data_IF_121681724032
#
_entry.id   IF_121681724032
#
_cell.length_a   1.000
_cell.length_b   1.000
_cell.length_c   1.000
_cell.angle_alpha   90.00
_cell.angle_beta   90.00
_cell.angle_gamma   90.00
#
_symmetry.space_group_name_H-M   'P 1'
#
loop_
_entity.id
_entity.type
_entity.pdbx_description
1 polymer ?
#
# COMPACT_ATOMS: atom_id res chain seq x y z
N UNK A 1 -9.35 22.75 -13.12
CA UNK A 1 -8.43 23.43 -12.65
C UNK A 1 -7.45 22.35 -13.15
N UNK A 2 -6.74 22.10 -14.53
CA UNK A 2 -5.60 21.09 -15.24
C UNK A 2 -4.27 20.82 -14.43
N UNK A 3 -4.61 20.00 -14.01
CA UNK A 3 -3.26 19.57 -13.18
C UNK A 3 -2.84 18.88 -14.07
N UNK A 4 -1.94 19.81 -14.69
CA UNK A 4 -0.31 19.01 -15.50
C UNK A 4 0.63 18.41 -14.03
N UNK A 5 0.55 16.93 -14.20
CA UNK A 5 1.74 16.51 -13.32
C UNK A 5 2.69 16.25 -14.34
N UNK A 6 3.95 17.04 -14.33
CA UNK A 6 4.77 17.75 -14.74
C UNK A 6 5.88 16.20 -14.01
N UNK A 7 5.89 15.04 -14.06
CA UNK A 7 6.35 14.24 -13.87
C UNK A 7 7.79 14.42 -14.56
N UNK A 8 9.01 15.41 -13.87
CA UNK A 8 10.13 15.88 -14.36
C UNK A 8 10.96 14.74 -15.16
N UNK A 9 11.47 15.16 -16.06
CA UNK A 9 12.33 14.02 -17.37
C UNK A 9 13.47 13.67 -16.73
N UNK A 10 13.56 11.97 -15.83
CA UNK A 10 14.62 11.81 -15.04
C UNK A 10 14.54 10.52 -15.98
N UNK A 11 16.07 10.16 -16.36
CA UNK A 11 15.81 8.41 -16.46
C UNK A 11 16.25 8.03 -15.11
N UNK A 12 16.32 8.12 -14.01
CA UNK A 12 16.15 7.77 -12.81
C UNK A 12 14.55 7.45 -12.57
N UNK A 13 14.18 7.58 -12.72
CA UNK A 13 12.56 7.59 -12.76
C UNK A 13 11.97 5.52 -12.51
N UNK A 14 12.71 5.07 -13.28
CA UNK A 14 12.69 3.62 -13.82
C UNK A 14 13.19 2.56 -13.21
N UNK A 15 14.65 3.52 -12.44
CA UNK A 15 15.69 2.26 -11.09
C UNK A 15 14.54 2.05 -9.80
N UNK A 16 14.08 3.80 -9.72
CA UNK A 16 12.62 3.82 -8.80
C UNK A 16 11.62 3.09 -8.32
N UNK A 17 11.42 2.54 -9.78
CA UNK A 17 10.13 1.43 -10.36
C UNK A 17 10.12 0.24 -9.02
N UNK A 18 9.20 -0.32 -8.44
CA UNK A 18 9.03 -1.06 -7.10
C UNK A 18 9.41 -2.72 -8.14
N UNK A 19 9.36 -3.17 -7.12
CA UNK A 19 9.27 -5.25 -7.72
C UNK A 19 7.91 -5.43 -8.12
N UNK A 20 7.55 -5.93 -8.72
CA UNK A 20 6.60 -6.12 -9.18
C UNK A 20 6.16 -7.46 -8.04
N UNK A 21 4.86 -7.60 -7.59
CA UNK A 21 4.66 -8.59 -6.61
C UNK A 21 3.49 -9.78 -7.32
N UNK A 22 4.14 -11.13 -6.98
CA UNK A 22 3.91 -12.63 -7.49
C UNK A 22 2.21 -12.40 -6.50
N UNK A 23 1.27 -12.71 -7.10
CA UNK A 23 0.55 -12.96 -6.25
C UNK A 23 0.29 -14.46 -5.56
N UNK A 24 0.43 -15.31 -6.71
CA UNK A 24 0.50 -16.57 -6.37
C UNK A 24 0.94 -17.42 -4.92
N UNK A 25 2.52 -16.37 -4.68
CA UNK A 25 3.16 -17.12 -4.09
C UNK A 25 2.47 -16.52 -2.28
N UNK A 26 1.39 -16.33 -2.39
CA UNK A 26 1.14 -16.21 -1.49
C UNK A 26 -0.35 -16.85 -0.99
N UNK A 27 -0.72 -17.67 0.31
CA UNK A 27 -2.03 -18.72 0.32
C UNK A 27 -2.81 -17.34 0.71
N UNK A 28 -3.76 -17.10 0.37
CA UNK A 28 -5.04 -16.08 0.69
C UNK A 28 -6.41 -16.44 1.27
N UNK A 29 -7.12 -16.43 2.31
CA UNK A 29 -7.95 -17.06 3.22
C UNK A 29 -9.28 -16.92 2.17
N UNK A 30 -10.23 -18.14 2.15
CA UNK A 30 -11.30 -17.87 1.13
C UNK A 30 -12.11 -17.24 1.83
N UNK A 31 -12.90 -16.33 0.94
CA UNK A 31 -14.21 -15.74 1.39
C UNK A 31 -15.05 -15.62 0.34
N UNK A 32 -16.51 -15.90 1.44
CA UNK A 32 -17.83 -16.16 0.70
C UNK A 32 -17.97 -15.11 -0.29
N UNK A 33 -18.45 -15.58 -1.49
CA UNK A 33 -18.93 -14.57 -2.53
C UNK A 33 -20.64 -13.81 -2.17
N UNK A 34 -20.41 -12.48 -1.79
CA UNK A 34 -21.27 -11.85 -1.72
C UNK A 34 -22.88 -11.72 -2.69
N UNK A 35 -22.20 -12.19 -3.88
CA UNK A 35 -23.58 -12.68 -4.79
C UNK A 35 -24.70 -13.91 -3.98
N UNK A 36 -24.02 -14.55 -2.64
CA UNK A 36 -24.36 -15.70 -1.92
C UNK A 36 -25.66 -14.96 -0.72
N UNK A 37 -25.17 -13.84 -0.53
CA UNK A 37 -26.34 -13.07 0.46
C UNK A 37 -27.46 -12.92 -0.40
N UNK A 38 -27.85 -12.97 -1.58
CA UNK A 38 -29.23 -12.43 -2.36
C UNK A 38 -29.66 -13.74 -2.68
N UNK A 39 -31.08 -13.18 -2.87
CA UNK A 39 -32.15 -14.58 -3.82
C UNK A 39 -32.09 -14.30 -4.55
N UNK A 40 -32.73 -15.34 -5.53
CA UNK A 40 -32.78 -15.40 -7.07
C UNK A 40 -31.62 -15.54 -8.08
N UNK A 41 -30.74 -15.12 -7.44
CA UNK A 41 -29.65 -14.85 -8.37
C UNK A 41 -28.80 -16.14 -9.37
N UNK A 42 -30.07 -17.04 -9.25
CA UNK A 42 -29.63 -18.36 -10.05
C UNK A 42 -30.71 -17.79 -11.23
N UNK A 43 -31.26 -17.14 -11.38
CA UNK A 43 -32.36 -17.17 -12.63
C UNK A 43 -31.82 -16.43 -13.99
N UNK A 44 -32.01 -16.96 -15.17
CA UNK A 44 -31.01 -17.65 -16.21
C UNK A 44 -30.65 -16.59 -16.92
N UNK A 45 -29.50 -16.47 -17.47
CA UNK A 45 -29.31 -16.23 -19.31
C UNK A 45 -29.30 -14.60 -19.83
N UNK A 46 -28.63 -13.72 -18.86
CA UNK A 46 -28.10 -12.39 -19.35
C UNK A 46 -26.54 -12.14 -19.35
N UNK A 47 -25.91 -12.35 -20.32
CA UNK A 47 -24.44 -11.57 -20.37
C UNK A 47 -24.04 -10.36 -19.50
N UNK A 48 -25.11 -9.47 -19.29
CA UNK A 48 -25.11 -8.46 -18.32
C UNK A 48 -25.52 -8.54 -16.82
N UNK A 49 -25.62 -9.87 -16.59
CA UNK A 49 -26.00 -10.30 -15.23
C UNK A 49 -25.09 -10.76 -14.34
N UNK A 50 -23.46 -11.66 -15.06
CA UNK A 50 -22.65 -12.07 -15.00
C UNK A 50 -21.78 -10.77 -14.09
N UNK A 51 -21.58 -10.17 -15.08
CA UNK A 51 -20.93 -8.72 -15.24
C UNK A 51 -21.49 -8.04 -14.16
N UNK A 52 -22.72 -7.98 -13.41
CA UNK A 52 -23.49 -7.39 -12.68
C UNK A 52 -23.24 -8.36 -11.10
N UNK A 53 -23.31 -9.55 -10.70
CA UNK A 53 -23.09 -9.92 -9.97
C UNK A 53 -21.51 -10.27 -9.67
N UNK A 54 -20.49 -9.95 -10.66
CA UNK A 54 -19.15 -9.72 -10.49
C UNK A 54 -18.81 -8.71 -9.65
N UNK A 55 -19.48 -7.46 -9.84
CA UNK A 55 -18.96 -6.37 -9.63
C UNK A 55 -19.90 -6.07 -7.98
N UNK A 56 -20.67 -7.44 -7.57
CA UNK A 56 -20.97 -7.17 -6.36
C UNK A 56 -20.17 -7.88 -5.51
N UNK A 57 -19.41 -9.25 -5.89
CA UNK A 57 -18.29 -9.58 -5.23
C UNK A 57 -16.96 -8.94 -5.12
N UNK A 58 -16.49 -7.97 -6.35
CA UNK A 58 -15.62 -7.08 -6.76
C UNK A 58 -15.38 -5.62 -5.30
N UNK A 59 -16.76 -5.26 -5.08
CA UNK A 59 -16.74 -4.16 -4.06
C UNK A 59 -16.72 -5.02 -2.79
N UNK A 60 -17.09 -6.00 -2.41
CA UNK A 60 -17.00 -6.69 -1.35
C UNK A 60 -15.93 -7.06 -0.78
N UNK A 61 -14.95 -7.81 -1.74
CA UNK A 61 -13.45 -8.41 -1.87
C UNK A 61 -12.99 -6.60 -1.38
N UNK A 62 -12.96 -5.84 -1.73
CA UNK A 62 -12.43 -4.53 -2.18
C UNK A 62 -12.79 -3.71 -0.56
N UNK A 63 -14.11 -3.61 0.26
CA UNK A 63 -14.34 -3.39 1.17
C UNK A 63 -13.49 -4.52 2.46
N UNK A 64 -13.08 -5.63 2.28
CA UNK A 64 -12.79 -6.14 3.55
C UNK A 64 -10.69 -7.32 3.57
N UNK A 65 -10.48 -7.08 2.51
CA UNK A 65 -9.19 -7.79 1.86
C UNK A 65 -8.37 -6.75 2.20
N UNK A 66 -7.29 -7.44 2.54
CA UNK A 66 -5.78 -6.77 2.74
C UNK A 66 -5.51 -6.69 0.71
N UNK A 67 -4.14 -5.35 0.86
CA UNK A 67 -3.64 -4.91 -0.65
C UNK A 67 -2.40 -6.32 -0.83
N UNK A 68 -2.99 -7.16 -2.14
CA UNK A 68 -2.63 -7.65 -3.13
C UNK A 68 -3.32 -9.28 -2.55
N UNK A 69 -4.11 -9.47 -1.71
CA UNK A 69 -5.24 -10.40 -1.39
C UNK A 69 -6.31 -9.84 -2.52
N UNK A 70 -6.90 -8.66 -2.56
CA UNK A 70 -7.59 -7.86 -3.32
C UNK A 70 -7.53 -8.00 -4.51
N UNK A 71 -6.22 -7.91 -5.08
CA UNK A 71 -5.95 -7.78 -6.90
C UNK A 71 -6.16 -9.93 -7.32
N UNK A 72 -5.25 -10.44 -6.07
CA UNK A 72 -5.27 -11.98 -6.41
C UNK A 72 -6.87 -12.39 -6.19
N UNK A 73 -7.81 -12.00 -5.85
CA UNK A 73 -9.45 -12.49 -6.08
C UNK A 73 -10.04 -11.50 -6.98
N UNK A 74 -9.70 -10.57 -6.99
CA UNK A 74 -10.14 -9.85 -8.51
C UNK A 74 -10.09 -10.70 -10.27
N UNK A 75 -8.40 -11.31 -10.07
CA UNK A 75 -8.02 -12.20 -11.32
C UNK A 75 -9.00 -13.20 -10.81
N UNK A 76 -9.44 -13.84 -9.58
CA UNK A 76 -10.05 -15.01 -9.66
C UNK A 76 -11.73 -14.52 -10.04
N UNK A 77 -11.64 -13.67 -10.31
CA UNK A 77 -13.85 -13.00 -10.01
C UNK A 77 -13.31 -12.98 -11.86
N UNK A 78 -12.41 -12.31 -12.38
CA UNK A 78 -12.12 -12.00 -13.62
C UNK A 78 -11.91 -13.06 -14.57
N UNK A 79 -11.28 -14.50 -14.21
CA UNK A 79 -10.99 -15.31 -14.88
C UNK A 79 -12.34 -16.01 -15.51
N UNK A 80 -12.99 -16.27 -14.43
CA UNK A 80 -14.59 -16.60 -14.26
C UNK A 80 -15.71 -15.88 -15.32
N UNK A 81 -15.20 -14.44 -15.49
CA UNK A 81 -15.98 -13.64 -16.70
C UNK A 81 -15.68 -13.62 -17.94
N UNK A 82 -13.99 -13.66 -17.93
CA UNK A 82 -13.10 -13.79 -19.28
C UNK A 82 -12.48 -14.66 -19.42
N UNK A 83 -12.31 -15.87 -19.68
CA UNK A 83 -10.89 -17.11 -19.56
C UNK A 83 -9.40 -16.58 -19.72
N UNK A 84 -8.64 -16.66 -19.03
CA UNK A 84 -7.88 -16.38 -19.47
C UNK A 84 -6.19 -17.39 -18.29
N UNK A 85 -5.41 -17.08 -18.70
CA UNK A 85 -3.96 -18.23 -18.24
C UNK A 85 -3.24 -17.15 -17.36
N UNK A 86 -2.88 -16.33 -17.88
CA UNK A 86 -2.02 -14.87 -16.28
C UNK A 86 -2.53 -13.68 -17.05
N UNK A 87 -2.28 -13.12 -15.80
CA UNK A 87 -2.50 -11.65 -15.86
C UNK A 87 -1.69 -10.73 -15.15
N UNK A 88 -1.83 -8.89 -15.48
CA UNK A 88 -0.88 -8.36 -15.09
C UNK A 88 -1.64 -6.69 -14.64
N UNK A 89 -1.65 -6.43 -13.47
CA UNK A 89 -2.43 -5.06 -12.75
C UNK A 89 -1.48 -4.09 -12.41
N UNK A 90 -1.75 -3.17 -12.55
CA UNK A 90 -1.52 -1.93 -12.00
C UNK A 90 -1.85 -0.86 -11.33
N UNK A 91 -1.20 0.43 -11.12
CA UNK A 91 -1.07 1.94 -11.39
C UNK A 91 0.18 2.39 -11.93
N UNK A 92 0.37 3.35 -12.80
CA UNK A 92 0.86 4.27 -13.60
C UNK A 92 1.01 5.22 -13.55
N UNK A 93 2.05 6.68 -14.03
CA UNK A 93 1.72 7.68 -14.46
C UNK A 93 2.54 7.19 -15.93
N UNK A 94 1.50 7.97 -16.92
CA UNK A 94 2.37 8.04 -18.27
C UNK A 94 3.26 9.48 -18.29
N UNK A 95 4.48 9.30 -18.94
CA UNK A 95 5.52 10.07 -19.08
C UNK A 95 5.77 10.22 -20.64
N UNK A 96 6.15 10.94 -21.09
CA UNK A 96 6.55 10.77 -22.69
C UNK A 96 7.38 9.74 -23.43
N UNK A 97 8.37 9.03 -22.24
CA UNK A 97 9.28 8.19 -22.13
C UNK A 97 8.85 6.68 -22.06
N UNK A 98 7.43 6.47 -21.45
CA UNK A 98 6.74 5.12 -21.38
C UNK A 98 5.80 5.61 -19.86
N UNK A 99 5.40 4.29 -19.65
CA UNK A 99 4.47 4.53 -18.45
C UNK A 99 5.55 4.07 -17.52
N UNK A 100 5.62 4.61 -16.12
CA UNK A 100 6.04 4.83 -14.75
C UNK A 100 5.29 3.65 -13.88
N UNK A 101 5.44 2.58 -13.77
CA UNK A 101 4.37 1.42 -12.42
C UNK A 101 4.84 1.91 -11.31
N UNK A 102 3.78 2.58 -10.53
CA UNK A 102 3.83 3.18 -8.99
C UNK A 102 3.71 1.56 -8.46
N UNK A 103 2.92 0.57 -8.73
CA UNK A 103 2.74 -0.68 -8.62
C UNK A 103 2.50 -1.24 -9.43
N UNK A 104 2.67 -3.01 -9.10
CA UNK A 104 2.62 -4.01 -10.50
C UNK A 104 1.81 -5.01 -9.26
N UNK A 105 1.10 -5.63 -10.50
CA UNK A 105 0.74 -7.25 -9.11
C UNK A 105 0.35 -8.08 -10.78
N UNK A 106 1.11 -9.69 -10.53
CA UNK A 106 1.32 -10.20 -11.23
C UNK A 106 0.52 -11.40 -10.70
N UNK A 107 -0.43 -12.13 -11.46
CA UNK A 107 -0.93 -13.25 -11.88
C UNK A 107 -0.69 -14.32 -12.86
N UNK A 108 -0.04 -15.84 -11.94
CA UNK A 108 0.48 -16.63 -13.14
C UNK A 108 1.62 -16.38 -13.42
N UNK A 109 2.53 -15.08 -13.25
CA UNK A 109 3.67 -14.92 -13.87
C UNK A 109 4.85 -14.70 -12.69
N UNK A 110 5.81 -15.13 -13.38
CA UNK A 110 7.33 -14.72 -12.38
C UNK A 110 7.83 -13.86 -12.19
N UNK A 111 8.43 -13.52 -11.33
CA UNK A 111 9.19 -12.17 -10.83
C UNK A 111 9.91 -11.38 -11.92
N UNK A 112 10.83 -12.34 -12.57
CA UNK A 112 11.39 -11.98 -14.20
C UNK A 112 10.45 -11.65 -15.16
N UNK A 113 9.35 -11.50 -15.25
CA UNK A 113 8.11 -10.88 -16.15
C UNK A 113 8.63 -9.61 -16.25
N UNK A 114 8.59 -8.82 -14.99
CA UNK A 114 8.57 -7.77 -14.95
C UNK A 114 9.61 -6.82 -15.15
N UNK A 115 10.83 -7.65 -14.90
CA UNK A 115 12.10 -6.88 -15.05
C UNK A 115 13.04 -7.18 -16.31
N UNK A 116 12.04 -7.80 -17.17
CA UNK A 116 12.26 -8.04 -18.46
C UNK A 116 11.61 -7.27 -19.34
N UNK A 117 9.74 -7.08 -19.14
CA UNK A 117 9.06 -6.20 -19.43
C UNK A 117 10.06 -5.06 -19.71
N UNK A 118 10.70 -4.53 -18.76
CA UNK A 118 11.41 -3.34 -18.10
C UNK A 118 12.43 -2.63 -19.56
N UNK A 119 12.79 -4.26 -19.99
CA UNK A 119 13.82 -4.01 -21.19
C UNK A 119 13.01 -3.74 -22.79
N UNK A 120 11.98 -4.33 -22.68
CA UNK A 120 10.99 -4.03 -23.92
C UNK A 120 10.20 -3.02 -23.62
N UNK A 121 10.02 -2.34 -22.74
CA UNK A 121 9.02 -1.23 -22.68
C UNK A 121 8.89 -0.46 -23.78
N UNK A 122 9.70 0.05 -24.43
CA UNK A 122 9.60 1.24 -25.55
C UNK A 122 9.50 0.89 -26.33
N UNK A 123 9.30 -0.62 -26.70
CA UNK A 123 8.82 -0.86 -28.14
C UNK A 123 7.40 -1.61 -27.88
N UNK A 124 6.62 -1.91 -26.74
CA UNK A 124 5.26 -2.06 -26.39
C UNK A 124 4.35 -1.26 -26.82
N UNK A 125 3.76 -2.05 -27.85
CA UNK A 125 2.48 -1.77 -28.47
C UNK A 125 1.38 -1.32 -27.64
N UNK A 126 1.05 -2.06 -26.65
CA UNK A 126 0.27 -2.05 -25.98
C UNK A 126 0.10 -0.62 -24.93
N UNK A 127 1.40 -0.49 -24.31
CA UNK A 127 1.63 0.26 -23.60
C UNK A 127 1.68 1.94 -24.66
N UNK A 128 2.63 1.98 -25.50
CA UNK A 128 2.38 2.94 -26.88
C UNK A 128 0.88 3.14 -27.00
N UNK A 129 0.08 2.56 -27.40
CA UNK A 129 -1.59 2.54 -27.35
C UNK A 129 -2.45 3.27 -26.55
N UNK A 130 -1.83 3.71 -25.08
CA UNK A 130 -2.78 4.04 -24.15
C UNK A 130 -2.13 5.46 -23.89
N UNK A 131 -0.90 5.69 -24.17
CA UNK A 131 -0.16 7.27 -24.28
C UNK A 131 -0.37 8.26 -24.91
N UNK A 132 -1.23 7.44 -26.39
CA UNK A 132 -1.74 8.47 -27.01
C UNK A 132 -3.60 8.11 -27.14
N UNK A 133 -3.79 8.27 -25.32
CA UNK A 133 -5.23 8.51 -25.10
C UNK A 133 -6.12 7.66 -25.25
N UNK A 134 -6.04 6.33 -25.49
CA UNK A 134 -7.67 5.32 -25.72
C UNK A 134 -7.42 4.64 -24.09
N UNK A 135 -7.50 6.11 -23.29
CA UNK A 135 -8.65 4.94 -21.94
C UNK A 135 -9.71 4.39 -22.35
N UNK A 136 -10.17 3.46 -21.41
CA UNK A 136 -11.44 2.97 -21.80
C UNK A 136 -12.02 2.35 -23.10
N UNK A 137 -10.36 1.78 -23.69
CA UNK A 137 -10.93 1.34 -24.96
C UNK A 137 -10.12 -0.15 -24.52
N UNK A 138 -10.23 -1.23 -24.89
CA UNK A 138 -9.63 -2.30 -24.82
C UNK A 138 -8.74 -2.39 -25.96
N UNK A 139 -7.25 -2.95 -25.79
CA UNK A 139 -6.86 -3.13 -26.84
C UNK A 139 -6.16 -4.62 -27.16
N UNK A 140 -6.32 -5.36 -28.15
CA UNK A 140 -5.86 -6.84 -28.41
C UNK A 140 -5.04 -6.98 -29.21
N UNK A 141 -4.29 -7.83 -29.07
CA UNK A 141 -2.85 -8.54 -29.85
C UNK A 141 -2.36 -10.06 -29.77
N UNK A 142 -2.01 -9.96 -31.10
CA UNK A 142 -1.30 -11.37 -31.30
C UNK A 142 -0.50 -11.67 -31.30
N UNK A 143 0.81 -12.75 -31.01
CA UNK A 143 2.31 -12.35 -30.86
C UNK A 143 2.83 -13.27 -32.49
N UNK A 144 1.96 -13.34 -33.18
CA UNK A 144 2.08 -13.38 -34.84
C UNK A 144 1.88 -12.53 -35.60
N UNK A 145 1.00 -10.97 -34.84
CA UNK A 145 0.75 -9.82 -35.83
C UNK A 145 1.77 -9.53 -36.57
N UNK A 146 1.78 -8.88 -37.78
CA UNK A 146 2.89 -8.85 -38.70
C UNK A 146 3.13 -6.99 -37.70
N UNK A 147 4.15 -6.99 -38.10
CA UNK A 147 5.00 -5.68 -37.41
C UNK A 147 4.79 -5.25 -36.31
N UNK A 148 5.11 -6.32 -35.15
CA UNK A 148 5.74 -6.37 -34.41
C UNK A 148 7.30 -6.46 -33.74
N UNK A 149 7.77 -5.46 -32.90
CA UNK A 149 9.23 -5.32 -32.57
C UNK A 149 9.96 -6.76 -31.76
N UNK A 150 10.73 -7.17 -32.68
CA UNK A 150 11.27 -8.67 -32.64
C UNK A 150 11.49 -8.93 -30.96
N UNK A 151 11.98 -7.61 -30.35
CA UNK A 151 12.24 -8.01 -28.92
C UNK A 151 10.86 -8.11 -28.12
N UNK A 152 9.73 -7.07 -28.38
CA UNK A 152 8.40 -7.74 -27.75
C UNK A 152 7.88 -8.60 -27.61
N UNK A 153 8.33 -9.82 -29.12
CA UNK A 153 7.75 -10.65 -29.98
C UNK A 153 8.11 -11.64 -28.77
N UNK A 154 9.80 -11.62 -28.90
CA UNK A 154 10.72 -12.51 -28.12
C UNK A 154 9.88 -12.63 -26.43
N UNK A 155 9.83 -11.67 -25.97
CA UNK A 155 9.34 -11.43 -24.69
C UNK A 155 7.74 -12.29 -24.28
N UNK A 156 7.58 -11.98 -25.30
CA UNK A 156 6.14 -12.71 -25.29
C UNK A 156 5.80 -14.33 -25.69
N UNK A 157 7.14 -14.62 -26.48
CA UNK A 157 7.40 -15.86 -26.40
C UNK A 157 7.76 -17.07 -25.27
N UNK A 158 8.93 -15.85 -24.52
CA UNK A 158 9.55 -16.00 -23.50
C UNK A 158 8.45 -16.70 -22.38
N UNK A 159 7.29 -15.88 -21.98
CA UNK A 159 6.65 -16.05 -21.00
C UNK A 159 5.30 -16.72 -21.90
N UNK A 160 5.43 -17.26 -22.75
CA UNK A 160 4.12 -18.17 -23.46
C UNK A 160 2.91 -17.06 -23.61
N UNK A 161 3.17 -16.18 -23.97
CA UNK A 161 1.88 -14.94 -24.45
C UNK A 161 1.50 -14.49 -25.38
N UNK A 162 0.63 -15.50 -25.98
CA UNK A 162 0.04 -16.00 -27.48
C UNK A 162 -0.85 -15.09 -27.88
N UNK A 163 -2.19 -14.53 -26.77
CA UNK A 163 -3.19 -13.50 -26.68
C UNK A 163 -2.41 -12.55 -25.88
N UNK A 164 -2.91 -11.13 -26.43
CA UNK A 164 -3.00 -10.46 -25.18
C UNK A 164 -3.72 -9.44 -24.96
N UNK A 165 -4.69 -9.15 -24.41
CA UNK A 165 -5.90 -8.01 -23.80
C UNK A 165 -5.45 -7.21 -22.98
N UNK A 166 -5.89 -5.73 -23.14
CA UNK A 166 -5.16 -4.75 -22.27
C UNK A 166 -6.12 -3.44 -22.55
N UNK A 167 -6.48 -3.23 -21.19
CA UNK A 167 -7.27 -2.18 -21.18
C UNK A 167 -6.50 -0.74 -19.86
N UNK A 168 -7.03 -0.17 -19.18
CA UNK A 168 -6.72 1.29 -18.55
C UNK A 168 -7.70 2.46 -18.69
N UNK A 169 -7.97 3.06 -17.17
CA UNK A 169 -8.42 4.23 -17.17
C UNK A 169 -7.71 5.07 -16.37
N UNK A 170 -8.07 6.35 -16.79
CA UNK A 170 -7.22 7.48 -15.77
C UNK A 170 -7.98 8.01 -14.86
N UNK A 171 -7.86 7.86 -13.57
CA UNK A 171 -8.52 8.80 -12.51
C UNK A 171 -7.96 10.27 -12.40
N UNK A 172 -8.74 11.36 -12.87
CA UNK A 172 -8.09 12.46 -13.47
C UNK A 172 -8.18 13.07 -11.62
N UNK A 173 -8.58 12.46 -10.93
CA UNK A 173 -8.26 13.65 -9.24
C UNK A 173 -6.53 13.08 -9.14
N UNK A 174 -6.42 12.52 -9.18
CA UNK A 174 -4.92 12.09 -8.55
C UNK A 174 -3.45 11.76 -9.99
N UNK A 175 -4.61 11.83 -11.23
CA UNK A 175 -3.61 11.85 -12.10
C UNK A 175 -2.89 10.53 -12.66
N UNK A 176 -3.37 8.87 -11.78
CA UNK A 176 -2.68 8.05 -11.97
C UNK A 176 -3.87 7.33 -13.18
N UNK A 177 -2.72 6.45 -13.40
CA UNK A 177 -3.58 5.33 -14.82
C UNK A 177 -3.92 3.98 -14.05
N UNK A 178 -4.98 3.33 -13.51
CA UNK A 178 -5.03 2.05 -13.63
C UNK A 178 -5.14 0.96 -14.97
N UNK A 179 -4.42 -0.01 -14.47
CA UNK A 179 -4.55 -0.70 -15.99
C UNK A 179 -4.93 -2.86 -15.51
N UNK A 180 -5.23 -3.27 -16.69
CA UNK A 180 -5.43 -4.57 -16.62
C UNK A 180 -4.80 -5.50 -18.20
N UNK A 181 -3.86 -6.24 -17.63
CA UNK A 181 -3.56 -6.68 -19.41
C UNK A 181 -3.86 -8.48 -18.95
N UNK A 182 -4.60 -8.98 -19.64
CA UNK A 182 -4.81 -10.60 -19.44
C UNK A 182 -3.86 -11.49 -20.85
N UNK A 183 -3.95 -12.69 -20.30
CA UNK A 183 -2.82 -13.30 -21.61
C UNK A 183 -3.59 -14.74 -21.83
N UNK A 184 -3.55 -14.65 -22.83
CA UNK A 184 -3.81 -16.87 -23.12
C UNK A 184 -2.90 -17.10 -24.04
N UNK A 185 -2.34 -18.13 -23.75
CA UNK A 185 -1.26 -19.44 -24.28
C UNK A 185 -1.37 -19.87 -25.41
N UNK A 186 -2.83 -20.13 -26.00
CA UNK A 186 -3.09 -20.88 -27.19
C UNK A 186 -3.42 -19.71 -28.09
N UNK A 187 -3.27 -20.02 -29.68
CA UNK A 187 -3.72 -19.15 -30.74
C UNK A 187 -4.79 -19.67 -31.39
N UNK A 188 -6.03 -20.43 -30.62
CA UNK A 188 -7.20 -20.92 -30.76
C UNK A 188 -7.87 -20.21 -30.37
N UNK A 189 -7.82 -19.38 -29.35
CA UNK A 189 -9.10 -18.91 -28.61
C UNK A 189 -8.58 -17.25 -28.58
N UNK A 190 -8.77 -16.58 -29.30
CA UNK A 190 -8.39 -15.29 -29.72
C UNK A 190 -9.23 -14.83 -28.77
N UNK A 191 -9.25 -13.00 -28.29
CA UNK A 191 -10.33 -12.18 -27.61
C UNK A 191 -11.02 -11.34 -28.39
N UNK A 192 -12.44 -12.00 -28.21
CA UNK A 192 -13.60 -11.73 -28.57
C UNK A 192 -14.04 -10.12 -28.68
N UNK A 193 -14.90 -9.68 -29.58
CA UNK A 193 -15.48 -8.30 -28.99
C UNK A 193 -16.11 -8.76 -27.92
N UNK A 194 -16.63 -9.38 -27.20
CA UNK A 194 -17.19 -9.59 -26.05
C UNK A 194 -16.74 -9.43 -24.91
N UNK A 195 -15.41 -10.12 -25.20
CA UNK A 195 -14.27 -9.62 -24.07
C UNK A 195 -13.97 -8.77 -23.71
N UNK A 196 -13.62 -7.83 -25.05
CA UNK A 196 -13.27 -6.90 -24.94
C UNK A 196 -14.24 -5.77 -24.67
N UNK A 197 -15.41 -5.65 -24.66
CA UNK A 197 -16.56 -4.95 -24.54
C UNK A 197 -16.55 -5.19 -22.59
N UNK A 198 -16.67 -6.28 -22.29
CA UNK A 198 -16.23 -7.05 -20.71
C UNK A 198 -15.54 -5.66 -20.28
N UNK A 199 -14.06 -6.15 -20.80
CA UNK A 199 -13.14 -5.35 -19.88
C UNK A 199 -12.87 -3.85 -19.93
N UNK A 200 -13.55 -2.91 -20.61
CA UNK A 200 -13.82 -2.28 -20.89
C UNK A 200 -14.72 -1.36 -20.02
N UNK A 201 -15.93 -1.82 -19.63
CA UNK A 201 -16.72 -1.82 -18.68
C UNK A 201 -16.32 -2.19 -17.40
N UNK A 202 -15.54 -3.31 -17.20
CA UNK A 202 -15.06 -3.64 -15.88
C UNK A 202 -13.58 -2.86 -15.52
N UNK A 203 -13.12 -1.55 -16.09
CA UNK A 203 -11.84 -0.96 -15.95
C UNK A 203 -12.41 0.48 -15.06
N UNK A 204 -13.02 0.99 -15.39
CA UNK A 204 -13.75 1.58 -14.38
C UNK A 204 -13.89 1.48 -12.62
N UNK A 205 -14.41 0.29 -12.71
CA UNK A 205 -14.96 -0.36 -11.46
C UNK A 205 -13.73 -0.82 -10.95
N UNK A 206 -12.97 -1.79 -11.48
CA UNK A 206 -11.55 -1.52 -10.82
C UNK A 206 -11.17 0.08 -10.00
N UNK A 207 -10.36 0.33 -10.80
CA UNK A 207 -10.16 1.53 -10.33
C UNK A 207 -11.05 1.95 -9.42
N UNK A 208 -12.41 2.29 -8.92
CA UNK A 208 -13.04 2.43 -8.02
C UNK A 208 -12.87 1.53 -6.74
N UNK A 209 -12.50 0.36 -7.00
CA UNK A 209 -12.70 -0.38 -6.17
C UNK A 209 -11.12 -0.99 -5.88
N UNK A 210 -9.71 -0.74 -6.16
CA UNK A 210 -9.28 -0.23 -5.56
C UNK A 210 -8.96 1.09 -4.78
N UNK A 211 -9.22 2.05 -4.72
CA UNK A 211 -9.42 3.19 -4.16
C UNK A 211 -10.10 2.67 -2.95
N UNK A 212 -11.61 1.95 -3.11
CA UNK A 212 -12.22 1.70 -1.49
C UNK A 212 -11.55 1.07 -0.76
N UNK A 213 -10.49 -0.66 -1.83
CA UNK A 213 -9.73 -1.35 -1.09
C UNK A 213 -8.47 -0.63 -0.38
N UNK A 214 -8.03 0.47 -0.98
CA UNK A 214 -6.62 1.17 -0.21
C UNK A 214 -7.53 1.98 1.31
N UNK A 215 -8.40 2.81 1.15
CA UNK A 215 -9.43 3.02 2.26
C UNK A 215 -9.88 2.60 3.74
N UNK A 216 -10.40 1.19 2.80
CA UNK A 216 -10.79 0.04 3.76
C UNK A 216 -9.32 -0.79 4.24
N UNK A 217 -8.54 -0.51 3.86
CA UNK A 217 -7.18 -0.84 4.64
C UNK A 217 -6.59 -0.37 5.97
N UNK A 218 -6.84 1.24 5.39
CA UNK A 218 -6.63 2.50 6.74
C UNK A 218 -7.27 2.20 7.73
N UNK A 219 -8.78 1.96 7.61
CA UNK A 219 -9.95 1.63 8.22
C UNK A 219 -10.14 0.85 9.36
N UNK A 220 -9.36 -0.87 8.88
CA UNK A 220 -9.26 -1.73 9.69
C UNK A 220 -7.99 -1.70 10.42
N UNK A 221 -7.08 -1.42 10.27
CA UNK A 221 -5.62 -0.78 10.88
C UNK A 221 -6.16 -0.18 11.66
N UNK A 222 -6.98 1.02 12.07
CA UNK A 222 -7.00 2.04 12.78
C UNK A 222 -8.18 1.44 13.82
N UNK A 223 -9.28 0.33 12.94
CA UNK A 223 -9.42 -0.32 14.60
C UNK A 223 -8.83 -1.16 15.06
N UNK A 224 -7.33 -1.87 14.96
CA UNK A 224 -6.63 -2.45 15.38
C UNK A 224 -5.93 -2.36 16.29
N UNK A 225 -5.16 -0.59 16.13
CA UNK A 225 -4.64 0.00 17.01
C UNK A 225 -4.88 0.14 17.88
N UNK A 226 -5.13 -0.09 19.10
CA UNK A 226 -6.02 0.01 20.63
C UNK A 226 -5.24 1.64 20.96
N UNK A 227 -4.51 1.92 19.90
CA UNK A 227 -3.52 3.62 20.59
C UNK A 227 -4.80 4.66 20.67
N UNK A 228 -5.04 5.15 21.52
CA UNK A 228 -5.78 6.01 21.94
C UNK A 228 -4.96 7.49 21.49
N UNK A 229 -3.66 7.52 21.14
CA UNK A 229 -3.50 9.12 20.48
C UNK A 229 -4.23 9.27 18.95
N UNK A 230 -4.15 10.61 18.28
CA UNK A 230 -4.73 11.09 16.83
C UNK A 230 -3.44 10.39 16.06
N UNK A 231 -3.31 9.30 15.65
CA UNK A 231 -2.23 9.04 14.49
C UNK A 231 -3.20 9.62 13.17
N UNK A 232 -2.23 10.25 12.07
CA UNK A 232 -3.35 10.10 10.92
C UNK A 232 -2.42 9.51 10.03
N UNK A 233 -3.39 8.77 9.11
CA UNK A 233 -2.64 7.77 8.03
C UNK A 233 -3.02 7.90 6.66
N UNK A 234 -1.36 7.82 6.30
CA UNK A 234 -1.98 7.10 4.52
C UNK A 234 -0.99 6.48 3.85
N UNK A 235 -1.53 5.80 2.76
CA UNK A 235 -0.88 5.07 1.79
C UNK A 235 -0.53 5.78 0.77
N UNK A 236 1.09 5.96 0.38
CA UNK A 236 1.63 6.19 -0.69
C UNK A 236 2.23 5.34 -1.64
N UNK A 237 2.46 5.47 -2.73
CA UNK A 237 3.88 4.40 -3.63
C UNK A 237 4.81 5.09 -3.05
N UNK A 238 6.11 4.16 -4.10
CA UNK A 238 7.81 4.35 -4.22
C UNK A 238 8.44 5.75 -4.52
N UNK A 239 7.35 6.71 -5.37
CA UNK A 239 7.48 7.82 -5.42
C UNK A 239 6.95 8.91 -4.77
N UNK A 240 6.28 8.37 -3.91
CA UNK A 240 5.65 9.23 -2.62
C UNK A 240 4.28 9.73 -2.90
N UNK A 241 3.65 9.43 -4.11
CA UNK A 241 1.96 9.91 -3.96
C UNK A 241 1.04 9.39 -3.70
N UNK A 242 0.40 10.15 -2.97
CA UNK A 242 -0.34 9.61 -1.70
C UNK A 242 -1.68 9.22 -2.96
N UNK A 243 -1.94 7.87 -2.50
CA UNK A 243 -3.46 6.54 -2.96
C UNK A 243 -4.06 6.57 -2.10
N UNK A 244 -4.14 7.15 -0.99
CA UNK A 244 -4.98 7.60 0.06
C UNK A 244 -4.74 8.12 1.14
N UNK A 245 -5.47 8.90 2.16
CA UNK A 245 -5.33 9.27 3.21
C UNK A 245 -6.51 9.92 4.23
N UNK A 246 -5.70 9.90 5.63
CA UNK A 246 -7.19 10.14 6.00
C UNK A 246 -7.81 11.30 6.28
N UNK A 247 -8.73 11.72 6.53
CA UNK A 247 -9.14 13.20 6.97
C UNK A 247 -8.12 13.81 8.32
N UNK A 248 -8.21 15.06 7.56
CA UNK A 248 -6.89 15.86 8.85
C UNK A 248 -5.03 15.56 8.00
N UNK A 249 -4.58 14.44 7.65
CA UNK A 249 -3.42 14.16 7.16
C UNK A 249 -3.07 15.18 6.39
N UNK A 250 -2.92 16.26 5.86
CA UNK A 250 -2.45 17.18 5.29
C UNK A 250 -2.00 17.97 6.21
N UNK A 251 -3.26 18.28 7.64
CA UNK A 251 -2.86 19.33 8.52
C UNK A 251 -1.66 19.15 9.31
N UNK A 252 -1.72 17.32 9.43
CA UNK A 252 -0.31 16.95 10.17
C UNK A 252 0.67 17.31 9.45
N UNK A 253 1.16 16.92 8.32
CA UNK A 253 1.71 17.11 7.35
C UNK A 253 2.87 18.62 7.80
N UNK A 254 1.54 19.45 6.85
CA UNK A 254 2.12 20.79 7.36
C UNK A 254 2.77 21.04 8.80
N UNK A 255 2.51 20.55 9.57
CA UNK A 255 2.88 20.66 10.71
C UNK A 255 4.86 21.00 10.53
N UNK A 256 5.07 19.61 9.96
CA UNK A 256 6.55 19.74 9.07
C UNK A 256 7.02 20.08 8.29
N UNK A 257 6.25 20.20 7.16
CA UNK A 257 6.78 21.02 6.03
C UNK A 257 5.04 22.16 5.40
N UNK A 258 5.40 23.29 6.02
CA UNK A 258 4.32 24.14 5.71
C UNK A 258 4.01 24.48 4.81
N UNK A 259 4.64 24.70 3.77
CA UNK A 259 4.56 24.89 2.29
C UNK A 259 4.38 23.76 1.16
N UNK A 260 4.23 22.54 2.34
CA UNK A 260 3.87 21.61 0.85
C UNK A 260 2.02 21.13 1.02
N UNK A 261 2.09 21.21 -0.37
CA UNK A 261 0.06 21.02 -0.52
C UNK A 261 -0.22 19.91 -1.28
N UNK A 262 0.57 19.09 -1.58
CA UNK A 262 0.71 17.18 -2.10
C UNK A 262 0.36 17.09 -3.43
N UNK A 263 0.35 16.73 -3.98
CA UNK A 263 -0.85 15.61 -3.76
C UNK A 263 0.56 14.66 -3.37
N UNK A 264 1.87 14.62 -3.60
CA UNK A 264 3.30 13.76 -3.31
C UNK A 264 3.70 14.26 -2.10
N UNK A 265 4.28 13.34 -0.91
CA UNK A 265 4.92 13.68 0.36
C UNK A 265 6.33 13.95 -0.41
N UNK A 266 6.63 15.19 0.90
CA UNK A 266 7.96 15.85 0.65
C UNK A 266 9.03 15.15 0.67
N UNK A 267 9.95 15.67 -0.33
CA UNK A 267 11.22 14.27 -0.84
C UNK A 267 12.17 13.96 -0.11
N UNK A 268 11.93 14.84 1.48
CA UNK A 268 12.93 14.12 2.32
C UNK A 268 12.34 12.84 3.07
N UNK A 269 11.06 12.54 2.80
CA UNK A 269 9.90 11.78 3.13
C UNK A 269 10.37 10.37 2.19
N UNK A 270 10.03 10.79 1.15
CA UNK A 270 10.29 9.81 -0.16
C UNK A 270 11.95 9.36 -0.05
N UNK A 271 12.94 9.74 0.19
CA UNK A 271 14.01 9.46 0.28
C UNK A 271 14.40 8.29 1.59
N UNK A 272 13.32 9.16 2.81
CA UNK A 272 13.36 7.86 4.39
C UNK A 272 12.64 6.73 3.59
N UNK A 273 11.85 6.93 2.63
CA UNK A 273 10.89 5.76 2.74
C UNK A 273 11.69 4.24 1.96
N UNK A 274 12.15 5.09 0.88
CA UNK A 274 13.58 4.20 0.03
C UNK A 274 14.27 3.10 0.51
N UNK A 275 15.11 3.98 1.58
CA UNK A 275 16.27 3.72 2.34
C UNK A 275 16.06 2.97 3.29
N UNK A 276 15.16 3.14 4.18
CA UNK A 276 14.98 3.35 5.85
C UNK A 276 13.74 2.51 6.01
N UNK A 277 12.76 2.15 5.05
CA UNK A 277 11.54 1.33 5.29
C UNK A 277 10.74 0.91 6.34
N UNK A 278 11.84 0.49 7.33
CA UNK A 278 11.67 -0.22 7.98
C UNK A 278 11.69 0.65 9.91
N UNK A 279 12.27 1.44 9.46
CA UNK A 279 12.48 2.73 10.34
C UNK A 279 11.51 3.52 10.58
N UNK A 280 11.00 4.44 11.75
CA UNK A 280 10.24 5.74 11.55
C UNK A 280 11.24 7.07 10.97
N UNK A 281 10.38 7.94 10.39
CA UNK A 281 11.29 9.06 10.31
C UNK A 281 10.92 9.66 10.93
N UNK A 282 12.21 10.91 11.52
CA UNK A 282 11.81 11.72 12.64
C UNK A 282 12.37 12.84 12.84
N UNK A 283 11.18 14.29 12.68
CA UNK A 283 11.59 15.21 12.06
C UNK A 283 11.52 16.17 13.31
N UNK A 284 11.07 17.49 12.96
CA UNK A 284 11.14 18.20 13.96
C UNK A 284 9.64 18.38 14.72
N UNK A 285 9.02 18.93 14.39
CA UNK A 285 7.35 17.82 14.89
C UNK A 285 6.51 16.93 14.35
N UNK A 286 7.26 16.00 13.86
CA UNK A 286 6.69 14.62 13.91
C UNK A 286 7.18 13.60 13.75
N UNK A 287 6.79 12.52 14.28
CA UNK A 287 7.44 11.03 13.97
C UNK A 287 6.73 10.14 13.31
N UNK A 288 6.91 9.80 12.34
CA UNK A 288 6.13 8.81 11.15
C UNK A 288 6.76 7.50 10.88
N UNK A 289 5.60 6.29 11.58
CA UNK A 289 6.23 5.55 11.65
C UNK A 289 5.50 5.28 9.59
N UNK A 290 6.74 4.32 8.99
CA UNK A 290 7.06 3.62 7.54
C UNK A 290 6.59 2.17 7.85
N UNK A 291 5.85 1.88 6.77
CA UNK A 291 5.75 0.34 7.00
C UNK A 291 5.30 0.04 5.30
N UNK A 292 5.96 -0.95 4.55
CA UNK A 292 5.66 -1.06 3.44
C UNK A 292 4.69 -2.37 3.56
N UNK A 293 3.63 -1.96 2.31
CA UNK A 293 2.54 -3.05 2.20
C UNK A 293 2.58 -3.01 0.67
N UNK A 294 2.71 -4.41 0.75
CA UNK A 294 2.12 -5.10 -1.04
C UNK A 294 2.88 -3.51 -2.21
N UNK A 295 3.91 -3.08 -2.18
CA UNK A 295 4.36 -2.11 -2.91
C UNK A 295 3.63 -0.84 -3.00
N UNK A 296 3.53 -0.63 -2.13
CA UNK A 296 2.96 1.08 -1.16
C UNK A 296 3.91 0.83 -0.33
N UNK A 297 3.59 2.02 0.64
CA UNK A 297 3.87 2.52 1.52
C UNK A 297 2.73 2.95 2.98
N UNK A 298 2.83 2.19 4.01
CA UNK A 298 1.23 3.33 4.41
C UNK A 298 2.82 4.13 6.00
N UNK A 299 2.13 5.03 5.46
CA UNK A 299 2.95 6.22 6.77
C UNK A 299 1.70 6.51 7.96
N UNK A 300 2.36 6.41 9.20
CA UNK A 300 1.12 6.63 10.08
C UNK A 300 1.88 7.79 11.12
N UNK A 301 1.46 9.05 10.83
CA UNK A 301 2.27 10.41 11.33
C UNK A 301 1.60 10.46 12.55
N UNK A 302 2.13 11.49 14.01
CA UNK A 302 1.86 11.76 14.76
C UNK A 302 2.79 13.07 14.74
N UNK A 303 2.14 13.73 15.99
CA UNK A 303 2.96 14.83 16.88
C UNK A 303 4.28 14.08 17.54
N UNK A 304 5.36 14.93 17.82
CA UNK A 304 6.52 14.15 18.49
C UNK A 304 6.32 14.32 19.62
N UNK A 305 6.09 12.96 20.49
CA UNK A 305 6.10 13.48 21.69
C UNK A 305 7.19 13.62 22.25
N UNK A 306 7.08 14.26 24.00
CA UNK A 306 8.33 14.36 24.16
C UNK A 306 9.17 13.38 24.68
N UNK A 307 8.87 12.30 24.63
CA UNK A 307 9.92 10.88 24.89
C UNK A 307 10.39 10.92 23.45
N UNK A 308 10.16 11.25 22.23
CA UNK A 308 10.73 10.85 20.81
C UNK A 308 12.09 12.24 20.74
N UNK A 309 12.39 12.78 21.90
CA UNK A 309 13.14 14.02 21.88
C UNK A 309 14.78 13.48 23.09
N UNK A 310 14.31 12.11 23.51
CA UNK A 310 15.32 11.72 23.95
C UNK A 310 16.14 10.83 23.23
N UNK A 311 17.63 10.97 24.01
CA UNK A 311 18.43 9.69 23.17
C UNK A 311 18.09 8.46 23.57
N UNK A 312 18.57 7.28 22.53
CA UNK A 312 18.12 5.76 23.20
C UNK A 312 18.76 5.58 24.75
N UNK A 313 19.82 5.75 24.83
CA UNK A 313 20.09 6.11 26.40
C UNK A 313 19.39 6.72 27.33
N UNK A 314 19.21 8.00 27.09
CA UNK A 314 18.05 9.09 27.88
C UNK A 314 16.85 8.37 27.98
N UNK A 315 16.36 7.88 26.90
CA UNK A 315 15.11 6.89 27.00
C UNK A 315 15.26 5.26 27.86
N UNK A 316 16.18 4.83 27.44
CA UNK A 316 16.13 3.34 28.19
C UNK A 316 16.76 3.69 29.93
N UNK A 317 17.02 4.86 30.59
CA UNK A 317 17.31 4.97 31.67
C UNK A 317 16.01 5.80 32.50
N UNK A 318 15.29 6.20 31.89
CA UNK A 318 13.82 6.73 32.16
C UNK A 318 13.12 5.72 32.28
N UNK A 319 12.67 4.74 30.96
CA UNK A 319 11.95 3.73 31.40
C UNK A 319 12.54 2.34 32.39
N UNK A 320 14.30 2.47 32.75
CA UNK A 320 14.17 1.32 33.77
C UNK A 320 14.07 1.95 35.04
N UNK A 321 13.58 3.11 35.28
CA UNK A 321 13.67 4.07 36.43
C UNK A 321 12.70 4.21 36.79
N UNK A 322 11.77 4.62 35.67
CA UNK A 322 10.13 4.69 36.01
C UNK A 322 9.54 3.46 36.18
N UNK A 323 10.01 2.12 35.78
CA UNK A 323 10.10 0.57 36.41
C UNK A 323 10.28 0.17 37.71
N UNK A 324 10.02 1.39 38.67
CA UNK A 324 10.68 1.21 40.05
C UNK A 324 12.48 1.46 40.44
N UNK A 325 13.02 0.76 39.41
CA UNK A 325 14.53 0.40 39.71
C UNK A 325 15.02 1.62 40.26
N UNK A 326 16.43 1.20 40.80
CA UNK A 326 17.09 2.26 41.28
C UNK A 326 18.50 2.48 40.69
N UNK A 327 19.28 4.04 40.95
CA UNK A 327 20.46 4.09 39.99
C UNK A 327 21.17 3.09 40.09
N UNK A 328 21.22 1.92 40.46
CA UNK A 328 22.19 0.70 40.68
C UNK A 328 21.76 -0.06 39.86
N UNK A 329 20.82 -0.46 39.93
CA UNK A 329 19.51 -1.37 39.41
C UNK A 329 20.01 -0.97 37.75
N UNK A 330 19.97 0.46 37.39
CA UNK A 330 19.54 0.88 36.19
C UNK A 330 21.03 0.69 35.71
N UNK A 331 22.20 0.81 36.17
CA UNK A 331 23.46 1.20 35.82
C UNK A 331 23.77 -0.17 35.56
N UNK A 332 23.67 -1.29 35.95
CA UNK A 332 23.37 -2.37 36.01
C UNK A 332 22.80 -2.87 34.65
N UNK A 333 21.92 -2.64 34.41
CA UNK A 333 21.35 -3.47 33.35
C UNK A 333 21.52 -2.84 32.21
N UNK A 334 22.06 -1.29 32.51
CA UNK A 334 22.91 -0.43 31.15
C UNK A 334 24.54 -0.56 31.11
N UNK A 335 24.92 -1.42 31.63
CA UNK A 335 26.28 -1.77 31.68
C UNK A 335 26.46 -0.45 31.60
N UNK A 336 26.83 0.67 32.62
CA UNK A 336 27.52 2.15 32.92
C UNK A 336 27.44 1.67 33.95
N UNK A 337 28.00 3.26 34.50
CA UNK A 337 28.22 3.49 36.05
C UNK A 337 27.03 4.27 36.60
N UNK A 338 26.62 3.80 38.26
CA UNK A 338 25.82 5.16 38.57
C UNK A 338 25.68 6.54 38.49
N UNK A 339 27.15 6.96 38.30
CA UNK A 339 27.06 8.53 38.24
C UNK A 339 26.65 8.94 36.52
N UNK A 340 26.85 8.16 35.79
CA UNK A 340 26.55 7.86 33.93
C UNK A 340 24.89 8.00 34.02
N UNK A 341 24.59 7.08 34.21
CA UNK A 341 22.73 7.01 35.30
C UNK A 341 22.17 8.18 35.21
N UNK A 342 22.54 9.10 36.55
CA UNK A 342 22.17 10.28 37.23
C UNK A 342 22.15 11.46 35.97
N UNK A 343 23.21 11.78 35.25
CA UNK A 343 23.99 12.27 33.83
C UNK A 343 22.36 12.48 33.45
N UNK A 344 22.32 10.96 32.60
CA UNK A 344 21.34 10.94 31.49
C UNK A 344 19.82 10.71 32.13
N UNK A 345 19.50 10.73 33.11
CA UNK A 345 18.40 10.69 34.20
C UNK A 345 18.14 12.26 34.41
N UNK A 346 19.17 13.28 34.61
CA UNK A 346 19.34 14.67 34.35
C UNK A 346 18.54 15.31 33.18
N UNK A 347 19.49 15.07 32.13
CA UNK A 347 19.49 15.28 30.97
C UNK A 347 18.10 14.95 30.30
N UNK A 348 17.90 13.33 30.77
CA UNK A 348 16.19 13.59 30.54
C UNK A 348 15.04 14.04 31.12
N UNK A 349 14.85 14.44 32.10
CA UNK A 349 14.41 15.22 33.07
C UNK A 349 14.30 16.64 32.82
N UNK A 350 15.59 17.21 32.14
CA UNK A 350 15.84 18.80 31.37
C UNK A 350 14.83 18.55 30.41
N UNK A 351 14.46 17.49 29.33
CA UNK A 351 14.24 17.42 27.79
C UNK A 351 12.85 17.19 28.09
N UNK A 352 12.20 16.67 28.98
CA UNK A 352 10.90 16.08 29.52
C UNK A 352 10.23 17.32 30.43
N UNK A 353 10.97 18.21 31.07
CA UNK A 353 10.57 19.42 31.63
C UNK A 353 10.05 19.12 33.13
N UNK A 354 10.45 17.95 33.94
CA UNK A 354 10.02 17.34 34.70
C UNK A 354 11.07 17.35 35.91
N UNK A 355 10.22 17.77 37.13
CA UNK A 355 11.03 17.95 38.13
C UNK A 355 11.21 16.97 39.43
N UNK A 356 10.06 15.66 39.29
CA UNK A 356 10.07 14.47 40.34
C UNK A 356 9.84 13.17 39.00
N UNK A 357 10.65 11.92 39.95
CA UNK A 357 9.99 10.56 39.84
C UNK A 357 8.33 10.58 39.55
N UNK A 358 7.71 10.93 40.13
CA UNK A 358 6.68 10.34 40.30
C UNK A 358 5.47 11.23 38.83
N UNK A 359 6.29 12.22 38.05
CA UNK A 359 5.74 12.79 36.80
C UNK A 359 6.32 11.52 35.33
N UNK A 360 7.00 10.40 35.67
CA UNK A 360 7.82 9.50 34.78
C UNK A 360 6.53 8.56 34.66
N UNK A 361 5.44 8.15 35.36
CA UNK A 361 4.50 7.48 35.31
C UNK A 361 3.55 7.97 33.99
N UNK A 362 3.28 9.11 33.65
CA UNK A 362 2.50 10.19 33.30
C UNK A 362 2.90 10.28 32.15
N UNK A 363 3.93 10.53 31.65
CA UNK A 363 4.62 10.42 30.72
C UNK A 363 4.91 9.07 29.81
N UNK A 364 5.34 8.10 30.58
CA UNK A 364 5.28 6.81 30.06
C UNK A 364 4.14 6.44 29.91
N UNK A 365 3.21 6.57 30.36
CA UNK A 365 2.07 5.65 30.33
C UNK A 365 0.73 6.15 29.43
N UNK A 366 1.05 7.46 28.57
CA UNK A 366 0.44 8.39 27.45
C UNK A 366 1.13 7.49 26.20
N UNK A 367 1.64 6.33 26.55
CA UNK A 367 2.43 6.20 25.38
C UNK A 367 2.36 4.34 25.52
N UNK A 368 2.18 3.78 26.65
CA UNK A 368 1.79 2.89 26.67
C UNK A 368 0.44 2.36 27.25
N UNK A 369 -0.96 2.46 26.84
CA UNK A 369 -1.55 1.86 26.79
C UNK A 369 -2.23 1.07 26.09
N UNK A 370 -2.41 -0.20 25.72
CA UNK A 370 -2.37 -0.68 27.25
C UNK A 370 -1.47 -2.73 27.13
N UNK A 371 -1.32 -2.86 28.36
CA UNK A 371 -1.32 -4.10 28.40
C UNK A 371 -0.98 -4.02 30.09
N UNK A 372 -2.22 -3.82 30.86
CA UNK A 372 -2.51 -4.36 32.43
C UNK A 372 -3.88 -4.38 32.72
N UNK A 373 -4.57 -5.59 32.68
CA UNK A 373 -5.55 -6.48 33.26
C UNK A 373 -4.90 -6.24 34.65
N UNK A 374 -5.54 -5.16 35.42
CA UNK A 374 -6.12 -5.13 36.97
C UNK A 374 -7.73 -6.00 36.58
N UNK A 375 -7.41 -7.40 37.55
CA UNK A 375 -7.92 -7.52 38.82
C UNK A 375 -8.30 -8.77 38.94
N UNK A 376 -7.78 -10.00 39.99
CA UNK A 376 -7.60 -10.85 40.65
C UNK A 376 -7.36 -10.89 41.87
N UNK A 377 -6.93 -10.52 43.15
CA UNK A 377 -6.96 -10.84 44.23
C UNK A 377 -7.95 -10.18 45.18
N UNK A 378 -8.93 -10.45 45.44
CA UNK A 378 -9.43 -10.12 47.10
C UNK A 378 -10.62 -11.69 47.59
N UNK A 379 -9.49 -12.75 48.21
CA UNK A 379 -10.42 -13.16 49.42
C UNK A 379 -11.33 -12.77 50.09
N UNK A 380 -12.68 -13.00 50.70
CA UNK A 380 -13.14 -12.90 51.66
C UNK A 380 -14.69 -13.83 51.74
N UNK A 381 -14.42 -14.91 52.56
CA UNK A 381 -14.95 -15.51 53.81
C UNK A 381 -16.98 -16.06 53.38
N UNK A 382 -16.56 -17.28 53.44
CA UNK A 382 -17.95 -17.91 53.86
C UNK A 382 -18.06 -17.91 55.22
N UNK A 383 -19.44 -17.99 55.60
CA UNK A 383 -19.64 -18.30 56.90
C UNK A 383 -21.08 -19.08 56.36
N UNK A 384 -21.01 -20.26 56.92
CA UNK A 384 -22.01 -21.62 57.52
C UNK A 384 -23.36 -21.65 56.92
#
# INVERSE_FOLDING_TARGET
MRITTDIGQDLDALRDVPAAIVLDEFAWPTRPSRRADFDGVTRGDAPQRELGLMLLDLYAVAAQSAIGEFEYRFFSLLQALIPFDAAWTGVATHVPTGPVMHNSFLYRLPHAFFTDWKRVRDCDPLAHRTLHGAHGRAVRLTVIEPGLDARFRDWCVKYGLAQLMFVCTIDRRFGLTTFVSIYRQGLNRPFGDNDAHRFEELIPHLAAALTINRAAQLTRERERADTVAPAARALCDNFGVLHHADPGFDDVLRAEWPAWAGPRVPEALVAHLRRQSGQPFVGDALRIQCVPVAGLFQIEARPRSLLDRLSPRELAAIRYYGAGRSHKEVAQQMAISPTTVRHYLRCAYRKLGMHDKSQIAGVLGATTGGTADDEAVEAGGMPR
#
